data_IF_044796869015
#
_entry.id   IF_044796869015
#
_cell.length_a   1.000
_cell.length_b   1.000
_cell.length_c   1.000
_cell.angle_alpha   90.00
_cell.angle_beta   90.00
_cell.angle_gamma   90.00
#
_symmetry.space_group_name_H-M   'P 1'
#
loop_
_entity.id
_entity.type
_entity.pdbx_description
1 polymer ?
2 polymer ?
3 non-polymer ?
4 water ?
#
# COMPACT_ATOMS: atom_id res chain seq x y z
N UNK A 1 7.18 21.02 -21.93
CA UNK A 1 6.86 20.36 -20.67
C UNK A 1 6.53 21.37 -19.57
N UNK A 2 5.58 20.99 -18.72
CA UNK A 2 5.04 21.85 -17.68
C UNK A 2 5.28 21.16 -16.35
N UNK A 3 6.00 21.83 -15.44
CA UNK A 3 6.45 21.24 -14.19
C UNK A 3 5.55 21.73 -13.05
N UNK A 4 4.79 20.80 -12.48
CA UNK A 4 3.93 21.06 -11.32
C UNK A 4 4.72 20.90 -10.03
N UNK A 5 4.65 21.90 -9.15
CA UNK A 5 5.34 21.85 -7.86
C UNK A 5 4.37 22.15 -6.74
N UNK A 6 4.19 21.18 -5.84
CA UNK A 6 3.33 21.31 -4.68
C UNK A 6 4.13 21.81 -3.49
N UNK A 7 3.48 22.57 -2.61
CA UNK A 7 4.22 23.57 -1.85
C UNK A 7 4.34 23.28 -0.37
N UNK A 8 3.56 22.36 0.20
CA UNK A 8 4.09 21.58 1.34
C UNK A 8 4.29 20.13 0.91
N UNK A 9 5.52 19.61 1.00
CA UNK A 9 5.70 18.19 0.70
C UNK A 9 5.06 17.32 1.76
N UNK A 10 5.02 17.79 3.00
CA UNK A 10 4.48 17.02 4.10
C UNK A 10 3.88 17.99 5.09
N UNK A 11 2.83 17.54 5.79
CA UNK A 11 2.14 18.38 6.77
C UNK A 11 1.28 17.49 7.64
N UNK A 12 1.21 17.83 8.92
CA UNK A 12 0.31 17.14 9.85
C UNK A 12 -0.63 18.15 10.50
N UNK A 13 -1.89 17.75 10.63
CA UNK A 13 -2.98 18.59 11.10
C UNK A 13 -3.78 17.80 12.12
N UNK A 14 -4.70 18.47 12.78
CA UNK A 14 -5.54 17.81 13.77
C UNK A 14 -6.95 17.68 13.23
N UNK A 15 -7.65 16.63 13.67
CA UNK A 15 -9.03 16.44 13.24
C UNK A 15 -9.80 17.73 13.45
N UNK A 16 -10.52 18.16 12.44
CA UNK A 16 -11.26 19.39 12.49
C UNK A 16 -10.55 20.59 11.89
N UNK A 17 -9.21 20.57 11.82
CA UNK A 17 -8.46 21.69 11.26
C UNK A 17 -8.84 21.95 9.80
N UNK A 18 -8.51 23.15 9.34
CA UNK A 18 -8.58 23.50 7.93
C UNK A 18 -7.17 23.42 7.36
N UNK A 19 -7.02 22.73 6.22
CA UNK A 19 -5.72 22.45 5.63
C UNK A 19 -5.72 22.91 4.18
N UNK A 20 -4.62 23.53 3.75
CA UNK A 20 -4.49 24.00 2.37
C UNK A 20 -3.15 23.56 1.80
N UNK A 21 -3.21 22.81 0.67
CA UNK A 21 -2.07 22.47 -0.17
C UNK A 21 -2.00 23.46 -1.33
N UNK A 22 -0.79 23.76 -1.79
CA UNK A 22 -0.59 24.67 -2.92
C UNK A 22 0.13 23.94 -4.06
N UNK A 23 -0.36 24.18 -5.29
CA UNK A 23 0.25 23.62 -6.49
C UNK A 23 0.51 24.77 -7.47
N UNK A 24 1.69 24.78 -8.09
CA UNK A 24 2.08 25.89 -8.97
C UNK A 24 2.70 25.36 -10.26
N UNK A 25 2.10 25.71 -11.39
CA UNK A 25 2.55 25.29 -12.70
C UNK A 25 3.60 26.26 -13.24
N UNK A 26 4.39 25.77 -14.21
CA UNK A 26 5.50 26.54 -14.75
C UNK A 26 5.07 27.44 -15.91
N UNK A 27 3.89 27.23 -16.47
CA UNK A 27 3.30 28.07 -17.50
C UNK A 27 1.80 28.18 -17.27
N UNK A 28 1.18 29.19 -17.86
CA UNK A 28 -0.25 29.36 -17.67
C UNK A 28 -0.98 28.13 -18.20
N UNK A 29 -1.61 27.38 -17.31
CA UNK A 29 -2.43 26.23 -17.69
C UNK A 29 -3.91 26.52 -17.55
N UNK A 30 -4.27 27.80 -17.38
CA UNK A 30 -5.67 28.21 -17.31
C UNK A 30 -6.38 27.67 -16.08
N UNK A 31 -7.48 26.93 -16.27
CA UNK A 31 -8.15 26.24 -15.18
C UNK A 31 -8.11 24.72 -15.33
N UNK A 32 -7.13 24.20 -16.07
CA UNK A 32 -7.01 22.76 -16.36
C UNK A 32 -6.19 22.07 -15.26
N UNK A 33 -6.78 22.03 -14.06
CA UNK A 33 -6.09 21.52 -12.88
C UNK A 33 -6.95 20.46 -12.20
N UNK A 34 -6.34 19.32 -11.88
CA UNK A 34 -7.02 18.19 -11.24
C UNK A 34 -6.41 17.89 -9.87
N UNK A 35 -7.23 17.34 -8.97
CA UNK A 35 -6.77 16.90 -7.66
C UNK A 35 -7.10 15.42 -7.45
N UNK A 36 -6.08 14.62 -7.15
CA UNK A 36 -6.23 13.21 -6.81
C UNK A 36 -5.82 12.95 -5.36
N UNK A 37 -6.56 12.09 -4.68
CA UNK A 37 -6.19 11.57 -3.37
C UNK A 37 -5.76 10.12 -3.45
N UNK A 38 -4.66 9.79 -2.79
CA UNK A 38 -4.13 8.41 -2.79
C UNK A 38 -3.89 7.91 -1.37
N UNK A 39 -4.91 7.28 -0.80
CA UNK A 39 -4.73 6.57 0.46
C UNK A 39 -3.70 5.45 0.28
N UNK A 40 -2.91 5.14 1.30
CA UNK A 40 -1.79 4.21 1.09
C UNK A 40 -2.28 2.82 0.72
N UNK A 41 -1.61 2.23 -0.27
CA UNK A 41 -2.04 0.96 -0.82
C UNK A 41 -2.94 1.11 -2.03
N UNK A 42 -4.06 1.79 -1.86
CA UNK A 42 -5.04 1.95 -2.93
C UNK A 42 -4.47 2.80 -4.09
N UNK A 43 -5.23 2.83 -5.18
CA UNK A 43 -4.89 3.62 -6.37
C UNK A 43 -5.37 5.04 -6.16
N UNK A 44 -4.94 5.99 -7.00
CA UNK A 44 -5.45 7.36 -6.85
C UNK A 44 -6.93 7.43 -7.14
N UNK A 45 -7.54 8.50 -6.64
CA UNK A 45 -8.96 8.77 -6.83
C UNK A 45 -9.14 10.24 -7.22
N UNK A 46 -9.85 10.50 -8.31
CA UNK A 46 -10.13 11.89 -8.65
C UNK A 46 -11.02 12.48 -7.56
N UNK A 47 -10.66 13.70 -7.11
CA UNK A 47 -11.47 14.48 -6.18
C UNK A 47 -12.03 15.74 -6.79
N UNK A 48 -11.24 16.43 -7.61
CA UNK A 48 -11.64 17.70 -8.22
C UNK A 48 -11.10 17.73 -9.64
N UNK A 49 -11.96 18.10 -10.60
CA UNK A 49 -11.55 18.40 -11.95
C UNK A 49 -11.70 19.89 -12.20
N UNK A 50 -10.91 20.41 -13.16
CA UNK A 50 -11.05 21.80 -13.64
C UNK A 50 -11.04 22.81 -12.49
N UNK A 51 -10.09 22.64 -11.58
CA UNK A 51 -9.80 23.54 -10.46
C UNK A 51 -10.77 23.40 -9.29
N UNK A 52 -12.11 23.45 -9.52
CA UNK A 52 -13.02 23.44 -8.39
C UNK A 52 -14.29 22.59 -8.58
N UNK A 53 -14.31 21.69 -9.54
CA UNK A 53 -15.49 20.86 -9.75
C UNK A 53 -15.37 19.61 -8.91
N UNK A 54 -16.19 19.53 -7.85
CA UNK A 54 -16.21 18.34 -7.00
C UNK A 54 -16.83 17.19 -7.76
N UNK A 55 -16.20 16.01 -7.65
CA UNK A 55 -16.74 14.78 -8.23
C UNK A 55 -17.78 14.21 -7.28
N UNK A 56 -18.96 13.90 -7.81
CA UNK A 56 -20.04 13.46 -6.95
C UNK A 56 -19.60 12.24 -6.14
N UNK A 57 -19.95 12.25 -4.86
CA UNK A 57 -19.36 11.33 -3.93
C UNK A 57 -18.40 12.04 -3.01
N UNK A 58 -17.45 12.78 -3.58
CA UNK A 58 -16.38 13.41 -2.80
C UNK A 58 -16.95 14.37 -1.75
N UNK A 59 -16.66 14.17 -0.46
CA UNK A 59 -17.23 15.06 0.57
C UNK A 59 -16.95 16.52 0.26
N UNK A 60 -17.81 17.37 0.79
CA UNK A 60 -17.78 18.80 0.52
C UNK A 60 -16.81 19.55 1.41
N UNK A 61 -16.04 18.86 2.26
CA UNK A 61 -14.98 19.56 2.96
C UNK A 61 -13.82 19.90 2.04
N UNK A 62 -13.79 19.31 0.83
CA UNK A 62 -12.75 19.56 -0.16
C UNK A 62 -13.18 20.65 -1.15
N UNK A 63 -12.24 21.52 -1.50
CA UNK A 63 -12.53 22.64 -2.39
C UNK A 63 -11.30 22.99 -3.19
N UNK A 64 -11.51 23.62 -4.35
CA UNK A 64 -10.43 24.04 -5.22
C UNK A 64 -10.50 25.53 -5.51
N UNK A 65 -9.32 26.12 -5.71
CA UNK A 65 -9.23 27.56 -5.93
C UNK A 65 -8.05 27.86 -6.86
N UNK A 66 -8.15 28.99 -7.54
CA UNK A 66 -7.06 29.56 -8.29
C UNK A 66 -7.29 29.50 -9.80
N UNK A 67 -6.46 30.26 -10.51
CA UNK A 67 -6.42 30.22 -11.97
C UNK A 67 -5.01 30.61 -12.42
N UNK A 68 -4.64 30.13 -13.58
CA UNK A 68 -3.34 30.51 -14.13
C UNK A 68 -2.24 29.53 -13.74
N UNK A 69 -1.37 29.94 -12.82
CA UNK A 69 -0.28 29.07 -12.39
C UNK A 69 -0.30 28.78 -10.89
N UNK A 70 -1.33 29.19 -10.16
CA UNK A 70 -1.42 28.90 -8.73
C UNK A 70 -2.79 28.32 -8.41
N UNK A 71 -2.79 27.13 -7.78
CA UNK A 71 -4.01 26.39 -7.48
C UNK A 71 -3.93 25.89 -6.05
N UNK A 72 -5.10 25.81 -5.39
CA UNK A 72 -5.19 25.49 -3.98
C UNK A 72 -6.29 24.48 -3.71
N UNK A 73 -5.94 23.38 -3.05
CA UNK A 73 -6.90 22.43 -2.49
C UNK A 73 -7.06 22.70 -1.00
N UNK A 74 -8.31 22.89 -0.55
CA UNK A 74 -8.61 23.17 0.85
C UNK A 74 -9.46 22.06 1.44
N UNK A 75 -9.00 21.48 2.56
CA UNK A 75 -9.82 20.61 3.40
C UNK A 75 -10.22 21.43 4.62
N UNK A 76 -11.52 21.69 4.77
CA UNK A 76 -12.01 22.67 5.73
C UNK A 76 -12.12 22.11 7.15
N UNK A 77 -12.44 20.83 7.32
CA UNK A 77 -12.34 20.17 8.63
C UNK A 77 -11.78 18.77 8.40
N UNK A 78 -10.45 18.66 8.51
CA UNK A 78 -9.72 17.40 8.30
C UNK A 78 -10.31 16.24 9.09
N UNK A 79 -10.47 15.10 8.41
CA UNK A 79 -11.01 13.89 9.01
C UNK A 79 -9.96 12.79 9.08
N UNK A 80 -10.12 11.81 9.96
CA UNK A 80 -9.09 10.78 10.06
C UNK A 80 -8.90 10.01 8.77
N UNK A 81 -9.98 9.77 8.00
CA UNK A 81 -9.88 9.08 6.72
C UNK A 81 -9.35 9.97 5.60
N UNK A 82 -8.96 11.21 5.91
CA UNK A 82 -8.26 12.07 4.97
C UNK A 82 -6.75 11.85 4.97
N UNK A 83 -6.25 10.93 5.78
CA UNK A 83 -4.86 10.51 5.68
C UNK A 83 -4.57 9.97 4.27
N UNK A 84 -3.65 10.62 3.56
CA UNK A 84 -3.39 10.28 2.16
C UNK A 84 -2.31 11.20 1.61
N UNK A 85 -1.87 10.90 0.39
CA UNK A 85 -1.07 11.85 -0.38
C UNK A 85 -1.95 12.40 -1.49
N UNK A 86 -1.78 13.69 -1.80
CA UNK A 86 -2.60 14.37 -2.78
C UNK A 86 -1.70 14.88 -3.91
N UNK A 87 -2.07 14.60 -5.16
CA UNK A 87 -1.33 15.04 -6.34
C UNK A 87 -2.18 15.97 -7.18
N UNK A 88 -1.59 17.04 -7.69
CA UNK A 88 -2.28 17.82 -8.71
C UNK A 88 -1.87 17.31 -10.09
N UNK A 89 -2.76 17.52 -11.05
CA UNK A 89 -2.50 17.13 -12.43
C UNK A 89 -2.90 18.26 -13.35
N UNK A 90 -1.98 18.67 -14.21
CA UNK A 90 -2.25 19.65 -15.24
C UNK A 90 -2.83 18.94 -16.47
N UNK A 91 -4.08 19.26 -16.81
CA UNK A 91 -4.74 18.64 -17.95
C UNK A 91 -4.71 19.53 -19.19
N UNK A 92 -3.75 20.46 -19.27
CA UNK A 92 -3.71 21.44 -20.35
C UNK A 92 -3.12 20.84 -21.63
N UNK A 93 -1.84 20.49 -21.59
CA UNK A 93 -1.18 19.94 -22.77
C UNK A 93 -0.52 18.61 -22.45
N UNK A 94 -0.45 17.76 -23.47
CA UNK A 94 0.24 16.48 -23.37
C UNK A 94 1.74 16.69 -23.27
N UNK A 95 2.44 15.97 -22.35
CA UNK A 95 1.88 14.97 -21.42
C UNK A 95 1.29 15.63 -20.19
N UNK A 96 0.11 15.18 -19.74
CA UNK A 96 -0.45 15.68 -18.50
C UNK A 96 0.46 15.24 -17.36
N UNK A 97 1.03 16.20 -16.65
CA UNK A 97 2.05 15.92 -15.66
C UNK A 97 1.48 16.15 -14.27
N UNK A 98 2.08 15.47 -13.29
CA UNK A 98 1.58 15.44 -11.92
C UNK A 98 2.50 16.24 -11.00
N UNK A 99 1.92 16.67 -9.88
CA UNK A 99 2.73 17.23 -8.82
C UNK A 99 3.41 16.13 -8.03
N UNK A 100 4.40 16.51 -7.23
CA UNK A 100 5.16 15.52 -6.48
C UNK A 100 4.39 14.97 -5.28
N UNK A 101 3.18 15.42 -5.02
CA UNK A 101 2.46 14.86 -3.90
C UNK A 101 2.66 15.65 -2.62
N UNK A 102 1.63 15.64 -1.80
CA UNK A 102 1.69 16.22 -0.47
C UNK A 102 1.19 15.16 0.51
N UNK A 103 2.12 14.57 1.25
CA UNK A 103 1.76 13.68 2.35
C UNK A 103 1.04 14.48 3.43
N UNK A 104 -0.08 13.95 3.90
CA UNK A 104 -0.91 14.62 4.88
C UNK A 104 -1.19 13.67 6.04
N UNK A 105 -0.69 14.00 7.23
CA UNK A 105 -0.74 13.12 8.39
C UNK A 105 -1.68 13.69 9.44
N UNK A 106 -2.45 12.83 10.11
CA UNK A 106 -3.34 13.29 11.17
C UNK A 106 -2.64 13.20 12.51
N UNK A 107 -2.72 14.28 13.30
CA UNK A 107 -2.22 14.32 14.67
C UNK A 107 -3.34 13.97 15.62
N UNK A 108 -3.00 13.22 16.68
CA UNK A 108 -3.96 12.75 17.66
C UNK A 108 -3.26 12.62 19.00
N UNK A 109 -4.03 12.30 20.04
CA UNK A 109 -3.49 12.21 21.38
C UNK A 109 -2.52 11.04 21.47
N UNK A 110 -1.67 11.07 22.50
CA UNK A 110 -0.73 9.96 22.73
C UNK A 110 -1.51 8.68 23.01
N UNK A 111 -1.07 7.58 22.42
CA UNK A 111 -1.66 6.26 22.65
C UNK A 111 -0.54 5.27 22.90
N UNK A 112 -0.64 4.51 24.01
CA UNK A 112 0.48 3.59 24.24
C UNK A 112 0.22 2.23 23.60
N UNK A 113 1.27 1.53 23.17
CA UNK A 113 1.06 0.28 22.43
C UNK A 113 0.55 -0.84 23.31
N UNK A 114 -0.29 -1.68 22.72
CA UNK A 114 -0.54 -3.01 23.26
C UNK A 114 0.53 -3.96 22.73
N UNK A 115 1.32 -4.53 23.63
CA UNK A 115 2.46 -5.36 23.27
C UNK A 115 2.05 -6.82 23.35
N UNK A 116 2.23 -7.56 22.26
CA UNK A 116 1.97 -8.99 22.21
C UNK A 116 3.25 -9.71 21.79
N UNK A 117 3.31 -11.00 22.08
CA UNK A 117 4.43 -11.81 21.63
C UNK A 117 3.92 -13.19 21.22
N UNK A 118 4.52 -13.75 20.18
CA UNK A 118 4.08 -15.01 19.57
C UNK A 118 5.28 -15.93 19.47
N UNK A 119 5.33 -17.02 20.21
CA UNK A 119 6.40 -18.02 20.02
C UNK A 119 6.33 -18.63 18.64
N UNK A 120 7.39 -19.30 18.18
CA UNK A 120 7.34 -19.91 16.85
C UNK A 120 6.36 -21.08 16.84
N UNK A 121 5.68 -21.25 15.71
CA UNK A 121 4.83 -22.43 15.51
C UNK A 121 5.70 -23.68 15.47
N UNK A 122 5.19 -24.77 16.05
CA UNK A 122 5.91 -26.04 15.93
C UNK A 122 6.09 -26.39 14.46
N UNK A 123 5.12 -26.03 13.63
CA UNK A 123 5.24 -26.13 12.19
C UNK A 123 6.56 -25.54 11.70
N UNK A 124 6.82 -24.27 12.03
CA UNK A 124 8.06 -23.67 11.56
C UNK A 124 9.28 -24.39 12.14
N UNK A 125 9.15 -24.94 13.35
CA UNK A 125 10.30 -25.56 14.03
C UNK A 125 10.77 -26.81 13.32
N UNK A 126 9.83 -27.56 12.71
CA UNK A 126 10.20 -28.75 11.95
C UNK A 126 11.28 -28.46 10.91
N UNK A 127 11.24 -27.28 10.29
CA UNK A 127 12.16 -26.94 9.21
C UNK A 127 13.44 -26.30 9.72
N UNK A 128 13.65 -26.22 11.02
CA UNK A 128 14.94 -25.78 11.53
C UNK A 128 15.15 -24.29 11.50
N UNK A 129 14.09 -23.51 11.70
CA UNK A 129 14.20 -22.07 11.91
C UNK A 129 13.11 -21.66 12.90
N UNK A 130 13.43 -20.67 13.72
CA UNK A 130 12.49 -20.17 14.72
C UNK A 130 12.40 -18.66 14.60
N UNK A 131 11.20 -18.17 14.27
CA UNK A 131 10.94 -16.75 14.21
C UNK A 131 10.03 -16.39 15.36
N UNK A 132 10.43 -15.39 16.14
CA UNK A 132 9.63 -14.90 17.26
C UNK A 132 9.12 -13.53 16.88
N UNK A 133 7.83 -13.28 17.13
CA UNK A 133 7.14 -12.10 16.65
C UNK A 133 6.58 -11.32 17.84
N UNK A 134 6.87 -10.02 17.87
CA UNK A 134 6.36 -9.10 18.87
C UNK A 134 5.52 -8.04 18.18
N UNK A 135 4.35 -7.77 18.74
CA UNK A 135 3.37 -6.89 18.13
C UNK A 135 3.12 -5.69 19.03
N UNK A 136 3.35 -4.49 18.52
CA UNK A 136 2.96 -3.24 19.17
C UNK A 136 1.76 -2.69 18.41
N UNK A 137 0.61 -2.67 19.04
CA UNK A 137 -0.64 -2.44 18.34
C UNK A 137 -1.21 -1.07 18.71
N UNK A 138 -1.52 -0.26 17.70
CA UNK A 138 -2.38 0.92 17.84
C UNK A 138 -1.82 1.94 18.84
N UNK A 139 -0.63 2.46 18.52
CA UNK A 139 0.03 3.47 19.34
C UNK A 139 0.24 4.75 18.51
N UNK A 140 0.45 5.88 19.23
CA UNK A 140 0.72 7.19 18.63
C UNK A 140 1.46 8.07 19.63
N UNK A 141 2.48 8.84 19.19
CA UNK A 141 3.05 8.93 17.84
C UNK A 141 3.84 7.70 17.42
N UNK A 142 4.66 7.86 16.39
CA UNK A 142 5.25 6.73 15.69
C UNK A 142 6.52 6.20 16.33
N UNK A 143 7.28 7.03 17.04
CA UNK A 143 8.57 6.58 17.53
C UNK A 143 8.36 5.61 18.67
N UNK A 144 8.75 4.37 18.43
CA UNK A 144 8.78 3.32 19.43
C UNK A 144 10.11 2.61 19.26
N UNK A 145 10.51 1.86 20.28
CA UNK A 145 11.81 1.21 20.25
C UNK A 145 11.66 -0.21 20.77
N UNK A 146 11.96 -1.19 19.93
CA UNK A 146 11.91 -2.59 20.31
C UNK A 146 13.32 -3.09 20.55
N UNK A 147 13.53 -3.74 21.68
CA UNK A 147 14.72 -4.52 21.95
C UNK A 147 14.30 -5.94 22.24
N UNK A 148 15.03 -6.89 21.66
CA UNK A 148 14.83 -8.29 21.93
C UNK A 148 15.84 -8.76 22.96
N UNK A 149 15.41 -9.62 23.88
CA UNK A 149 16.28 -10.11 24.92
C UNK A 149 16.05 -11.59 25.11
N UNK A 150 17.14 -12.36 25.12
CA UNK A 150 17.13 -13.80 25.30
C UNK A 150 17.85 -14.11 26.59
N UNK A 151 17.12 -14.68 27.54
CA UNK A 151 17.62 -14.94 28.89
C UNK A 151 18.23 -13.66 29.47
N UNK A 152 17.48 -12.57 29.33
CA UNK A 152 17.84 -11.23 29.78
C UNK A 152 19.12 -10.72 29.13
N UNK A 153 19.46 -11.21 27.95
CA UNK A 153 20.65 -10.78 27.23
C UNK A 153 20.24 -10.07 25.95
N UNK A 154 20.69 -8.82 25.81
CA UNK A 154 20.35 -8.00 24.65
C UNK A 154 20.76 -8.69 23.35
N UNK A 155 19.80 -8.91 22.47
CA UNK A 155 20.09 -9.46 21.15
C UNK A 155 20.51 -8.35 20.20
N UNK A 156 21.25 -8.74 19.16
CA UNK A 156 22.01 -7.77 18.39
C UNK A 156 22.00 -8.08 16.90
N UNK A 157 21.08 -8.92 16.46
CA UNK A 157 21.05 -9.32 15.06
C UNK A 157 19.89 -10.26 14.82
N UNK A 158 19.63 -10.51 13.54
CA UNK A 158 18.48 -11.30 13.14
C UNK A 158 17.20 -10.65 13.66
N UNK A 159 17.11 -9.34 13.48
CA UNK A 159 15.93 -8.56 13.85
C UNK A 159 15.50 -7.74 12.64
N UNK A 160 14.21 -7.82 12.33
CA UNK A 160 13.60 -6.95 11.33
C UNK A 160 12.30 -6.43 11.92
N UNK A 161 11.97 -5.18 11.59
CA UNK A 161 10.71 -4.61 12.02
C UNK A 161 10.07 -3.85 10.88
N UNK A 162 8.77 -3.66 11.02
CA UNK A 162 7.96 -2.97 10.03
C UNK A 162 6.88 -2.21 10.76
N UNK A 163 6.51 -1.04 10.25
CA UNK A 163 5.49 -0.21 10.85
C UNK A 163 4.44 0.11 9.78
N UNK A 164 3.17 0.12 10.18
CA UNK A 164 2.09 0.38 9.23
C UNK A 164 2.06 1.84 8.81
N UNK A 165 1.34 2.10 7.74
CA UNK A 165 0.88 3.47 7.54
C UNK A 165 -0.12 3.82 8.64
N UNK A 166 -0.42 5.10 8.74
CA UNK A 166 -1.33 5.56 9.77
C UNK A 166 -2.74 5.03 9.52
N UNK A 167 -3.42 4.70 10.60
CA UNK A 167 -4.71 4.06 10.50
C UNK A 167 -5.79 5.05 10.06
N UNK A 168 -6.67 4.61 9.17
CA UNK A 168 -7.65 5.50 8.58
C UNK A 168 -8.75 5.91 9.55
N UNK A 169 -9.01 5.12 10.59
CA UNK A 169 -10.10 5.35 11.53
C UNK A 169 -9.66 5.94 12.87
N UNK A 170 -8.51 5.52 13.41
CA UNK A 170 -8.10 5.93 14.73
C UNK A 170 -6.69 6.48 14.74
N UNK A 171 -6.12 6.73 13.58
CA UNK A 171 -4.91 7.53 13.40
C UNK A 171 -3.68 6.91 14.03
N UNK A 172 -3.74 5.63 14.44
CA UNK A 172 -2.60 5.05 15.15
C UNK A 172 -1.66 4.35 14.17
N UNK A 173 -0.59 3.81 14.73
CA UNK A 173 0.35 2.94 14.03
C UNK A 173 0.46 1.62 14.77
N UNK A 174 0.96 0.62 14.05
CA UNK A 174 1.27 -0.67 14.61
C UNK A 174 2.66 -1.07 14.15
N UNK A 175 3.36 -1.82 14.99
CA UNK A 175 4.71 -2.25 14.69
C UNK A 175 4.80 -3.76 14.91
N UNK A 176 5.56 -4.41 14.04
CA UNK A 176 5.73 -5.86 14.06
C UNK A 176 7.21 -6.14 14.02
N UNK A 177 7.73 -6.78 15.07
CA UNK A 177 9.14 -7.14 15.15
C UNK A 177 9.27 -8.65 14.97
N UNK A 178 10.32 -9.08 14.28
CA UNK A 178 10.60 -10.49 14.17
C UNK A 178 12.06 -10.78 14.51
N UNK A 179 12.26 -11.72 15.44
CA UNK A 179 13.58 -12.25 15.79
C UNK A 179 13.66 -13.68 15.29
N UNK A 180 14.64 -13.94 14.41
CA UNK A 180 14.71 -15.23 13.70
C UNK A 180 16.00 -15.95 14.07
N UNK A 181 15.86 -17.10 14.71
CA UNK A 181 17.01 -17.92 15.02
C UNK A 181 16.95 -19.22 14.22
N UNK A 182 18.12 -19.85 14.06
CA UNK A 182 18.16 -21.27 13.77
C UNK A 182 17.43 -22.02 14.88
N UNK A 183 16.90 -23.19 14.55
CA UNK A 183 16.28 -23.98 15.60
C UNK A 183 17.29 -24.37 16.68
N UNK A 184 18.55 -24.58 16.29
CA UNK A 184 19.58 -24.89 17.27
C UNK A 184 19.63 -23.83 18.38
N UNK A 185 19.92 -22.57 18.01
CA UNK A 185 20.05 -21.53 19.02
C UNK A 185 18.77 -21.37 19.84
N UNK A 186 17.61 -21.42 19.17
CA UNK A 186 16.35 -21.22 19.87
C UNK A 186 16.20 -22.18 21.03
N UNK A 187 16.77 -23.38 20.91
CA UNK A 187 16.65 -24.38 21.95
C UNK A 187 17.86 -24.40 22.89
N UNK A 188 18.82 -23.49 22.70
CA UNK A 188 19.91 -23.27 23.64
C UNK A 188 19.53 -22.28 24.75
N UNK A 189 18.27 -21.90 24.86
CA UNK A 189 17.86 -20.79 25.71
C UNK A 189 16.44 -21.02 26.19
N UNK A 190 16.03 -20.24 27.20
CA UNK A 190 14.75 -20.45 27.86
C UNK A 190 13.81 -19.26 27.72
N UNK A 191 14.29 -18.07 28.06
CA UNK A 191 13.46 -16.89 28.20
C UNK A 191 13.67 -16.00 26.99
N UNK A 192 12.58 -15.68 26.30
CA UNK A 192 12.56 -14.76 25.17
C UNK A 192 11.66 -13.60 25.52
N UNK A 193 12.21 -12.38 25.49
CA UNK A 193 11.48 -11.20 25.91
C UNK A 193 11.54 -10.13 24.83
N UNK A 194 10.44 -9.39 24.73
CA UNK A 194 10.31 -8.22 23.87
C UNK A 194 10.23 -6.99 24.76
N UNK A 195 11.09 -6.01 24.54
CA UNK A 195 11.12 -4.82 25.38
C UNK A 195 10.80 -3.59 24.54
N UNK A 196 9.74 -2.87 24.92
CA UNK A 196 9.14 -1.81 24.12
C UNK A 196 9.25 -0.50 24.88
N UNK A 197 9.85 0.51 24.25
CA UNK A 197 9.82 1.88 24.75
C UNK A 197 8.92 2.69 23.83
N UNK A 198 8.01 3.46 24.43
CA UNK A 198 7.17 4.41 23.72
C UNK A 198 6.72 5.48 24.72
N UNK A 199 6.55 6.72 24.22
CA UNK A 199 6.37 7.87 25.10
C UNK A 199 5.11 7.79 25.94
N UNK A 200 4.09 7.07 25.48
CA UNK A 200 2.93 6.82 26.30
C UNK A 200 3.13 5.77 27.37
N UNK A 201 4.36 5.31 27.58
CA UNK A 201 4.69 4.40 28.66
C UNK A 201 5.62 5.11 29.63
N UNK A 202 5.42 4.84 30.93
CA UNK A 202 6.23 5.45 31.98
C UNK A 202 7.67 4.94 31.93
N UNK A 203 7.83 3.64 31.72
CA UNK A 203 9.13 2.98 31.63
C UNK A 203 8.97 1.77 30.73
N UNK A 204 10.07 1.25 30.15
CA UNK A 204 9.95 0.19 29.14
C UNK A 204 9.10 -0.99 29.59
N UNK A 205 8.34 -1.53 28.67
CA UNK A 205 7.42 -2.65 28.92
C UNK A 205 8.00 -3.92 28.29
N UNK A 206 7.97 -5.01 29.06
CA UNK A 206 8.56 -6.28 28.66
C UNK A 206 7.49 -7.36 28.65
N UNK A 207 7.25 -7.94 27.47
CA UNK A 207 6.45 -9.14 27.32
C UNK A 207 7.39 -10.29 26.98
N UNK A 208 7.14 -11.47 27.57
CA UNK A 208 8.08 -12.58 27.43
C UNK A 208 7.38 -13.91 27.56
N UNK A 209 8.05 -14.97 27.08
CA UNK A 209 7.58 -16.34 27.25
C UNK A 209 8.74 -17.30 27.48
N UNK A 210 8.42 -18.47 28.03
CA UNK A 210 9.41 -19.53 28.27
C UNK A 210 9.31 -20.55 27.15
N UNK A 211 10.43 -20.82 26.48
CA UNK A 211 10.41 -21.79 25.38
C UNK A 211 9.88 -23.16 25.79
N UNK B 1 -19.86 0.65 -9.29
CA UNK B 1 -20.38 0.45 -10.63
C UNK B 1 -19.30 0.47 -11.71
N UNK B 2 -18.63 1.63 -11.86
CA UNK B 2 -17.64 1.83 -12.91
C UNK B 2 -16.27 1.44 -12.36
N UNK B 3 -15.76 0.30 -12.81
CA UNK B 3 -14.56 -0.29 -12.21
C UNK B 3 -13.61 -0.81 -13.26
N UNK B 4 -12.31 -0.58 -13.04
CA UNK B 4 -11.26 -1.12 -13.88
C UNK B 4 -10.50 -2.18 -13.08
N UNK B 5 -10.41 -3.40 -13.62
CA UNK B 5 -9.75 -4.52 -12.95
C UNK B 5 -8.55 -4.95 -13.80
N UNK B 6 -7.39 -5.14 -13.15
CA UNK B 6 -6.09 -5.28 -13.81
C UNK B 6 -5.50 -6.68 -13.63
N UNK B 7 -4.55 -6.99 -14.51
CA UNK B 7 -3.81 -8.24 -14.42
C UNK B 7 -2.91 -8.24 -13.19
N UNK B 8 -2.67 -9.44 -12.65
CA UNK B 8 -1.92 -9.58 -11.41
C UNK B 8 -0.43 -9.34 -11.59
N UNK B 9 0.28 -9.35 -10.46
CA UNK B 9 1.68 -8.97 -10.46
C UNK B 9 2.52 -9.98 -11.23
N UNK B 10 3.68 -9.50 -11.67
CA UNK B 10 4.56 -10.26 -12.55
C UNK B 10 6.00 -9.87 -12.28
N UNK B 11 6.90 -10.85 -12.40
CA UNK B 11 8.34 -10.60 -12.37
C UNK B 11 8.88 -10.98 -13.74
N UNK B 12 9.65 -10.07 -14.34
CA UNK B 12 10.27 -10.31 -15.63
C UNK B 12 11.76 -10.04 -15.52
N UNK B 13 12.53 -10.71 -16.38
CA UNK B 13 13.97 -10.55 -16.39
C UNK B 13 14.34 -9.29 -17.18
N UNK B 14 15.51 -8.73 -16.90
CA UNK B 14 15.99 -7.60 -17.72
C UNK B 14 15.97 -7.98 -19.19
N UNK B 15 15.39 -7.10 -20.02
CA UNK B 15 15.33 -7.29 -21.45
C UNK B 15 14.10 -8.01 -21.96
N UNK B 16 13.36 -8.71 -21.10
CA UNK B 16 12.11 -9.34 -21.51
C UNK B 16 11.08 -8.26 -21.83
N UNK B 17 9.84 -8.68 -21.99
CA UNK B 17 8.71 -7.79 -22.19
C UNK B 17 7.60 -8.18 -21.23
N UNK B 18 6.74 -7.22 -20.91
CA UNK B 18 5.62 -7.46 -20.02
C UNK B 18 4.35 -6.90 -20.65
N UNK B 19 3.22 -7.56 -20.39
CA UNK B 19 1.95 -7.19 -20.98
C UNK B 19 0.90 -7.23 -19.89
N UNK B 20 0.30 -6.09 -19.61
CA UNK B 20 -0.62 -5.92 -18.50
C UNK B 20 -2.00 -5.64 -19.04
N UNK B 21 -3.00 -6.41 -18.59
CA UNK B 21 -4.37 -6.23 -19.02
C UNK B 21 -5.09 -5.21 -18.12
N UNK B 22 -6.29 -4.85 -18.54
CA UNK B 22 -7.13 -3.90 -17.84
C UNK B 22 -8.54 -4.03 -18.44
N UNK B 23 -9.47 -4.62 -17.70
CA UNK B 23 -10.82 -4.90 -18.16
C UNK B 23 -11.80 -3.96 -17.48
N UNK B 24 -12.74 -3.43 -18.27
CA UNK B 24 -13.67 -2.40 -17.81
C UNK B 24 -15.06 -2.99 -17.57
N UNK B 25 -15.84 -2.25 -16.79
CA UNK B 25 -17.21 -2.66 -16.54
C UNK B 25 -18.00 -1.43 -16.16
N UNK B 26 -19.32 -1.51 -16.33
CA UNK B 26 -20.19 -0.49 -15.78
C UNK B 26 -20.14 0.85 -16.47
N UNK B 27 -19.52 0.93 -17.64
CA UNK B 27 -19.54 2.14 -18.46
C UNK B 27 -19.32 1.69 -19.92
N UNK B 28 -19.39 2.65 -20.85
CA UNK B 28 -19.31 2.31 -22.26
C UNK B 28 -17.84 2.40 -22.70
N UNK B 29 -17.21 1.24 -22.88
CA UNK B 29 -15.79 1.18 -23.17
C UNK B 29 -15.40 2.03 -24.38
N UNK B 30 -16.17 1.96 -25.49
CA UNK B 30 -15.79 2.63 -26.73
C UNK B 30 -15.85 4.15 -26.64
N UNK B 31 -16.39 4.69 -25.56
CA UNK B 31 -16.67 6.12 -25.47
C UNK B 31 -15.74 6.84 -24.51
N UNK B 32 -14.62 6.22 -24.14
CA UNK B 32 -13.58 6.90 -23.36
C UNK B 32 -12.22 6.51 -23.91
N UNK B 33 -11.19 7.20 -23.44
CA UNK B 33 -9.81 6.77 -23.58
C UNK B 33 -9.42 5.84 -22.45
N UNK B 34 -8.28 5.17 -22.61
CA UNK B 34 -7.63 4.44 -21.52
C UNK B 34 -6.20 4.95 -21.46
N UNK B 35 -5.77 5.34 -20.27
CA UNK B 35 -4.43 5.88 -20.06
C UNK B 35 -3.69 4.99 -19.07
N UNK B 36 -2.40 4.82 -19.30
CA UNK B 36 -1.52 4.10 -18.40
C UNK B 36 -0.57 5.09 -17.73
N UNK B 37 -0.38 4.93 -16.42
CA UNK B 37 0.59 5.73 -15.66
C UNK B 37 1.30 4.81 -14.68
N UNK B 38 2.62 4.99 -14.54
CA UNK B 38 3.41 4.17 -13.63
C UNK B 38 3.92 4.97 -12.43
N UNK B 39 4.08 4.28 -11.31
CA UNK B 39 4.53 4.86 -10.04
C UNK B 39 5.67 4.02 -9.51
N UNK B 40 6.89 4.55 -9.60
CA UNK B 40 8.02 3.84 -9.03
C UNK B 40 7.90 3.82 -7.50
N UNK B 41 8.23 2.68 -6.84
CA UNK B 41 8.05 2.62 -5.38
C UNK B 41 8.85 3.73 -4.73
N UNK B 42 8.15 4.69 -4.10
CA UNK B 42 8.78 5.74 -3.32
C UNK B 42 8.56 7.15 -3.85
N UNK B 43 8.39 7.30 -5.17
CA UNK B 43 8.42 8.68 -5.69
C UNK B 43 7.65 8.89 -7.00
N UNK B 44 6.32 8.90 -6.92
CA UNK B 44 5.54 9.74 -7.81
C UNK B 44 5.10 9.09 -9.12
N UNK B 45 4.14 9.77 -9.76
CA UNK B 45 3.34 9.26 -10.87
C UNK B 45 3.82 9.84 -12.20
N UNK B 46 3.80 8.99 -13.24
CA UNK B 46 4.36 9.29 -14.55
C UNK B 46 3.42 8.80 -15.65
N UNK B 47 3.01 9.69 -16.56
CA UNK B 47 2.19 9.31 -17.70
C UNK B 47 2.98 8.46 -18.68
N UNK B 48 2.35 7.39 -19.18
CA UNK B 48 2.97 6.56 -20.20
C UNK B 48 2.36 6.74 -21.57
N UNK B 49 1.10 7.12 -21.64
CA UNK B 49 0.42 7.17 -22.91
C UNK B 49 -1.06 6.90 -22.73
N UNK B 50 -1.77 6.98 -23.85
CA UNK B 50 -3.18 6.64 -23.85
C UNK B 50 -3.59 6.17 -25.23
N UNK B 51 -4.77 5.55 -25.28
CA UNK B 51 -5.28 4.91 -26.46
C UNK B 51 -6.77 5.17 -26.54
N UNK B 52 -7.27 5.37 -27.75
CA UNK B 52 -8.69 5.61 -27.98
C UNK B 52 -9.37 4.26 -28.11
N UNK B 53 -10.35 4.00 -27.25
CA UNK B 53 -11.08 2.75 -27.36
C UNK B 53 -12.02 2.73 -28.56
N UNK B 54 -12.20 3.89 -29.24
CA UNK B 54 -13.01 4.01 -30.44
C UNK B 54 -12.16 4.03 -31.72
N UNK B 55 -11.21 4.96 -31.82
CA UNK B 55 -10.34 5.03 -33.01
C UNK B 55 -9.25 3.97 -32.96
N UNK B 56 -8.70 3.71 -31.78
CA UNK B 56 -7.47 2.96 -31.64
C UNK B 56 -6.22 3.82 -31.69
N UNK B 57 -6.35 5.14 -31.82
CA UNK B 57 -5.20 6.03 -31.86
C UNK B 57 -4.44 5.96 -30.54
N UNK B 58 -3.11 5.98 -30.62
CA UNK B 58 -2.26 5.96 -29.45
C UNK B 58 -1.38 7.20 -29.43
N UNK B 59 -1.13 7.71 -28.23
CA UNK B 59 -0.14 8.76 -28.02
C UNK B 59 0.76 8.31 -26.87
N UNK B 60 2.02 8.03 -27.19
CA UNK B 60 2.96 7.51 -26.22
C UNK B 60 3.81 8.63 -25.63
N UNK B 61 4.41 8.35 -24.47
CA UNK B 61 5.35 9.28 -23.86
C UNK B 61 6.71 9.14 -24.54
N UNK B 62 7.41 10.25 -24.68
CA UNK B 62 8.60 10.27 -25.53
C UNK B 62 9.67 9.33 -25.01
N UNK B 63 9.98 9.37 -23.71
CA UNK B 63 11.08 8.57 -23.17
C UNK B 63 10.95 7.11 -23.59
N UNK B 64 9.83 6.48 -23.28
CA UNK B 64 9.55 5.14 -23.78
C UNK B 64 9.47 5.17 -25.31
N UNK B 65 10.63 5.23 -25.98
CA UNK B 65 10.74 5.50 -27.41
C UNK B 65 9.84 4.58 -28.23
N UNK B 66 10.19 3.30 -28.31
CA UNK B 66 9.38 2.34 -29.02
C UNK B 66 9.23 1.08 -28.19
N UNK B 67 9.10 1.28 -26.88
CA UNK B 67 9.04 0.19 -25.93
C UNK B 67 7.63 -0.13 -25.44
N UNK B 68 6.70 0.83 -25.55
CA UNK B 68 5.34 0.68 -25.02
C UNK B 68 4.35 0.51 -26.18
N UNK B 69 3.41 -0.41 -26.02
CA UNK B 69 2.37 -0.68 -27.01
C UNK B 69 1.03 -0.77 -26.31
N UNK B 70 0.10 0.12 -26.64
CA UNK B 70 -1.22 0.09 -26.03
C UNK B 70 -2.28 -0.29 -27.06
N UNK B 71 -3.07 -1.29 -26.74
CA UNK B 71 -4.09 -1.84 -27.62
C UNK B 71 -5.40 -1.89 -26.85
N UNK B 72 -6.50 -2.15 -27.56
CA UNK B 72 -7.78 -2.41 -26.93
C UNK B 72 -8.44 -3.53 -27.69
N UNK B 73 -9.31 -4.27 -27.02
CA UNK B 73 -10.16 -5.29 -27.64
C UNK B 73 -11.59 -4.90 -27.33
N UNK B 74 -12.35 -4.55 -28.36
CA UNK B 74 -13.66 -3.94 -28.12
C UNK B 74 -14.60 -4.94 -27.47
N UNK B 75 -14.61 -6.19 -27.96
CA UNK B 75 -15.56 -7.17 -27.48
C UNK B 75 -15.40 -7.47 -25.99
N UNK B 76 -14.17 -7.39 -25.47
CA UNK B 76 -13.87 -7.76 -24.09
C UNK B 76 -13.76 -6.57 -23.14
N UNK B 77 -14.05 -5.35 -23.61
CA UNK B 77 -13.85 -4.12 -22.83
C UNK B 77 -12.53 -4.15 -22.06
N UNK B 78 -11.46 -4.49 -22.76
CA UNK B 78 -10.16 -4.69 -22.14
C UNK B 78 -9.11 -3.91 -22.92
N UNK B 79 -8.20 -3.27 -22.19
CA UNK B 79 -7.05 -2.59 -22.79
C UNK B 79 -5.76 -3.25 -22.32
N UNK B 80 -4.74 -3.16 -23.16
CA UNK B 80 -3.49 -3.86 -22.93
C UNK B 80 -2.36 -2.85 -23.02
N UNK B 81 -1.25 -3.19 -22.38
CA UNK B 81 -0.08 -2.34 -22.43
C UNK B 81 1.12 -3.28 -22.37
N UNK B 82 1.98 -3.19 -23.37
CA UNK B 82 3.18 -3.99 -23.48
C UNK B 82 4.37 -3.08 -23.31
N UNK B 83 5.38 -3.52 -22.55
CA UNK B 83 6.60 -2.76 -22.35
C UNK B 83 7.80 -3.64 -22.71
N UNK B 84 8.37 -3.43 -23.90
CA UNK B 84 9.42 -4.28 -24.41
C UNK B 84 10.80 -3.86 -23.90
N UNK B 85 11.72 -4.84 -23.83
CA UNK B 85 13.11 -4.61 -23.45
C UNK B 85 13.20 -3.99 -22.04
N UNK B 86 12.83 -4.81 -21.05
CA UNK B 86 12.62 -4.27 -19.70
C UNK B 86 13.94 -3.93 -19.01
N UNK B 87 13.93 -2.81 -18.29
CA UNK B 87 15.08 -2.28 -17.58
C UNK B 87 14.86 -2.43 -16.08
N UNK B 88 15.96 -2.44 -15.32
CA UNK B 88 15.84 -2.59 -13.87
C UNK B 88 15.09 -1.44 -13.25
N UNK B 89 15.13 -0.26 -13.86
CA UNK B 89 14.39 0.91 -13.41
C UNK B 89 12.98 0.98 -13.98
N UNK B 90 12.47 -0.13 -14.51
CA UNK B 90 11.08 -0.19 -14.91
C UNK B 90 10.19 -0.77 -13.81
N UNK B 91 10.77 -1.23 -12.69
CA UNK B 91 9.98 -1.68 -11.55
C UNK B 91 9.08 -0.58 -11.04
N UNK B 92 7.76 -0.82 -11.04
CA UNK B 92 6.79 0.18 -10.61
C UNK B 92 5.44 -0.51 -10.46
N UNK B 93 4.48 0.18 -9.87
CA UNK B 93 3.09 -0.19 -10.05
C UNK B 93 2.56 0.47 -11.32
N UNK B 94 1.93 -0.32 -12.18
CA UNK B 94 1.45 0.12 -13.49
C UNK B 94 -0.08 0.25 -13.43
N UNK B 95 -0.56 1.48 -13.39
CA UNK B 95 -2.01 1.74 -13.39
C UNK B 95 -2.54 1.95 -14.79
N UNK B 96 -3.78 1.52 -14.99
CA UNK B 96 -4.63 2.00 -16.07
C UNK B 96 -5.72 2.88 -15.47
N UNK B 97 -6.22 3.82 -16.26
CA UNK B 97 -7.35 4.64 -15.83
C UNK B 97 -8.22 4.92 -17.04
N UNK B 98 -9.50 5.19 -16.78
CA UNK B 98 -10.39 5.74 -17.79
C UNK B 98 -10.17 7.26 -17.87
N UNK B 99 -9.93 7.74 -19.08
CA UNK B 99 -9.58 9.14 -19.33
C UNK B 99 -10.65 9.79 -20.20
N UNK B 100 -11.10 10.99 -19.82
CA UNK B 100 -11.97 11.81 -20.66
C UNK B 100 -11.12 12.83 -21.41
N UNK B 101 -11.14 12.74 -22.74
CA UNK B 101 -10.30 13.59 -23.59
C UNK B 101 -10.92 13.75 -24.97
N UNK B 102 -12.03 14.47 -25.07
CA UNK B 102 -12.89 14.40 -26.24
C UNK B 102 -12.40 15.32 -27.35
N UNK B 103 -13.20 15.38 -28.43
CA UNK B 103 -12.95 16.32 -29.52
C UNK B 103 -13.28 17.75 -29.09
N UNK B 104 -14.17 17.90 -28.11
CA UNK B 104 -14.44 19.18 -27.47
C UNK B 104 -13.39 19.40 -26.38
N UNK B 105 -12.53 20.40 -26.56
CA UNK B 105 -11.47 20.67 -25.58
C UNK B 105 -12.09 21.51 -24.45
N UNK B 106 -12.44 20.84 -23.35
CA UNK B 106 -12.92 21.49 -22.14
C UNK B 106 -11.98 21.15 -20.99
N UNK B 107 -12.19 21.81 -19.85
CA UNK B 107 -11.36 21.55 -18.67
C UNK B 107 -11.78 20.29 -17.92
N UNK B 108 -12.95 19.73 -18.22
CA UNK B 108 -13.32 18.41 -17.69
C UNK B 108 -12.51 17.34 -18.41
N UNK B 109 -11.22 17.32 -18.11
CA UNK B 109 -10.28 16.31 -18.57
C UNK B 109 -9.70 15.65 -17.34
N UNK B 110 -9.74 14.32 -17.29
CA UNK B 110 -9.26 13.68 -16.07
C UNK B 110 -9.15 12.18 -16.29
N UNK B 111 -8.44 11.54 -15.36
CA UNK B 111 -8.41 10.08 -15.20
C UNK B 111 -9.27 9.74 -13.99
N UNK B 112 -10.26 8.88 -14.17
CA UNK B 112 -11.08 8.47 -13.05
C UNK B 112 -11.72 7.12 -13.36
N UNK B 113 -12.13 6.37 -12.33
CA UNK B 113 -11.71 4.98 -12.21
C UNK B 113 -10.27 4.73 -12.65
N UNK B 114 -9.45 4.34 -11.68
CA UNK B 114 -8.15 3.73 -11.94
C UNK B 114 -8.26 2.25 -11.58
N UNK B 115 -7.47 1.42 -12.25
CA UNK B 115 -7.32 0.04 -11.86
C UNK B 115 -6.53 -0.09 -10.55
N UNK B 116 -6.66 -1.24 -9.89
CA UNK B 116 -6.01 -1.33 -8.59
C UNK B 116 -4.49 -1.30 -8.70
N UNK B 117 -3.93 -1.53 -9.87
CA UNK B 117 -2.49 -1.50 -10.04
C UNK B 117 -1.90 -2.88 -10.29
N UNK B 118 -0.81 -2.90 -11.04
CA UNK B 118 -0.02 -4.12 -11.24
C UNK B 118 1.41 -3.79 -10.89
N UNK B 119 1.96 -4.52 -9.92
CA UNK B 119 3.38 -4.42 -9.62
C UNK B 119 4.17 -5.30 -10.59
N UNK B 120 5.04 -4.69 -11.36
CA UNK B 120 5.96 -5.39 -12.24
C UNK B 120 7.34 -5.23 -11.64
N UNK B 121 7.92 -6.32 -11.16
CA UNK B 121 9.31 -6.32 -10.73
C UNK B 121 10.17 -6.81 -11.89
N UNK B 122 11.24 -6.09 -12.18
CA UNK B 122 12.25 -6.49 -13.16
C UNK B 122 13.51 -6.92 -12.40
N UNK B 123 13.83 -8.20 -12.46
CA UNK B 123 15.01 -8.72 -11.76
C UNK B 123 15.48 -10.03 -12.37
N UNK B 124 16.78 -10.30 -12.20
CA UNK B 124 17.36 -11.56 -12.67
C UNK B 124 17.06 -12.76 -11.78
N UNK B 125 16.45 -12.55 -10.62
CA UNK B 125 16.25 -13.61 -9.64
C UNK B 125 14.96 -14.38 -9.91
N UNK B 126 14.90 -15.59 -9.35
CA UNK B 126 13.81 -16.52 -9.62
C UNK B 126 12.70 -16.34 -8.60
N UNK B 127 11.46 -16.38 -9.08
CA UNK B 127 10.31 -16.36 -8.18
C UNK B 127 10.47 -17.42 -7.10
N UNK B 128 9.97 -17.09 -5.89
CA UNK B 128 9.81 -18.06 -4.81
C UNK B 128 8.53 -17.73 -4.06
N UNK B 129 7.56 -18.64 -4.05
CA UNK B 129 6.40 -18.51 -3.20
C UNK B 129 6.75 -18.58 -1.71
N UNK B 130 5.80 -18.24 -0.83
CA UNK B 130 6.11 -18.15 0.60
C UNK B 130 5.61 -19.32 1.41
N UNK B 131 6.25 -19.55 2.56
CA UNK B 131 5.71 -20.43 3.58
C UNK B 131 4.92 -19.60 4.60
N UNK B 132 3.76 -20.11 4.98
CA UNK B 132 2.79 -19.41 5.81
C UNK B 132 2.70 -20.10 7.16
N UNK B 133 3.14 -19.41 8.25
CA UNK B 133 3.12 -19.96 9.62
C UNK B 133 2.09 -19.25 10.48
N UNK B 134 1.43 -19.97 11.39
CA UNK B 134 0.43 -19.33 12.24
C UNK B 134 1.05 -18.67 13.45
N UNK B 135 0.46 -17.56 13.85
CA UNK B 135 0.78 -16.88 15.08
C UNK B 135 -0.42 -17.07 15.99
N UNK B 136 -0.28 -17.92 17.00
CA UNK B 136 -1.43 -18.43 17.72
C UNK B 136 -1.71 -17.59 18.96
N UNK B 137 -2.97 -17.33 19.25
CA UNK B 137 -3.28 -16.57 20.47
C UNK B 137 -3.06 -17.43 21.70
N UNK B 138 -2.46 -16.82 22.72
CA UNK B 138 -2.18 -17.47 23.99
C UNK B 138 -2.31 -16.41 25.09
N UNK B 139 -1.94 -16.78 26.32
CA UNK B 139 -1.94 -15.78 27.39
C UNK B 139 -0.89 -14.70 27.15
N UNK B 140 0.14 -15.00 26.37
CA UNK B 140 1.13 -14.01 25.95
C UNK B 140 0.62 -13.11 24.84
N UNK B 141 -0.63 -13.30 24.41
CA UNK B 141 -1.23 -12.46 23.37
C UNK B 141 -2.58 -11.91 23.81
N UNK B 142 -2.78 -11.73 25.13
CA UNK B 142 -4.04 -11.27 25.70
C UNK B 142 -3.82 -10.02 26.54
N UNK B 143 -4.57 -8.96 26.23
CA UNK B 143 -4.55 -7.69 26.96
C UNK B 143 -6.00 -7.28 27.15
N UNK B 144 -6.53 -7.48 28.36
CA UNK B 144 -7.85 -6.98 28.72
C UNK B 144 -8.97 -7.59 27.92
N UNK B 145 -8.99 -8.92 27.86
CA UNK B 145 -10.04 -9.62 27.13
C UNK B 145 -9.93 -9.57 25.63
N UNK B 146 -8.82 -9.07 25.07
CA UNK B 146 -8.63 -9.02 23.63
C UNK B 146 -7.39 -9.85 23.26
N UNK B 147 -7.58 -10.83 22.38
CA UNK B 147 -6.50 -11.66 21.87
C UNK B 147 -5.98 -11.13 20.56
N UNK B 148 -4.74 -11.49 20.24
CA UNK B 148 -4.17 -11.16 18.94
C UNK B 148 -3.65 -12.45 18.31
N UNK B 149 -3.93 -12.60 17.01
CA UNK B 149 -3.49 -13.77 16.26
C UNK B 149 -3.10 -13.30 14.87
N UNK B 150 -2.26 -14.09 14.21
CA UNK B 150 -1.80 -13.67 12.91
C UNK B 150 -1.31 -14.79 12.03
N UNK B 151 -0.66 -14.40 10.93
CA UNK B 151 0.05 -15.31 10.06
C UNK B 151 1.40 -14.69 9.71
N UNK B 152 2.41 -15.54 9.54
CA UNK B 152 3.76 -15.10 9.23
C UNK B 152 4.09 -15.62 7.84
N UNK B 153 3.99 -14.74 6.84
CA UNK B 153 4.25 -15.07 5.43
C UNK B 153 5.75 -14.89 5.21
N UNK B 154 6.49 -15.99 5.10
CA UNK B 154 7.94 -15.90 5.15
C UNK B 154 8.58 -16.42 3.87
N UNK B 155 9.61 -15.70 3.41
CA UNK B 155 10.50 -16.12 2.33
C UNK B 155 9.84 -16.17 0.95
N UNK B 156 9.57 -15.02 0.34
CA UNK B 156 9.02 -15.00 -1.01
C UNK B 156 9.71 -13.92 -1.83
N UNK B 157 9.63 -14.05 -3.16
CA UNK B 157 10.17 -13.11 -4.15
C UNK B 157 9.39 -13.26 -5.45
N UNK B 158 9.01 -12.16 -6.09
CA UNK B 158 9.13 -10.83 -5.47
C UNK B 158 7.87 -10.50 -4.69
N UNK B 159 7.77 -9.25 -4.25
CA UNK B 159 6.52 -8.69 -3.82
C UNK B 159 5.51 -8.75 -4.97
N UNK B 160 4.20 -8.69 -4.67
CA UNK B 160 3.63 -8.56 -3.33
C UNK B 160 2.89 -9.81 -2.90
N UNK B 161 2.57 -9.93 -1.62
CA UNK B 161 1.58 -10.91 -1.20
C UNK B 161 0.39 -10.12 -0.71
N UNK B 162 -0.76 -10.75 -0.74
CA UNK B 162 -1.96 -10.17 -0.19
C UNK B 162 -2.50 -11.14 0.85
N UNK B 163 -3.00 -10.60 1.95
CA UNK B 163 -3.59 -11.41 2.99
C UNK B 163 -5.03 -10.96 3.14
N UNK B 164 -5.91 -11.91 3.43
CA UNK B 164 -7.26 -11.62 3.87
C UNK B 164 -7.59 -12.54 5.05
N UNK B 165 -8.67 -12.21 5.74
CA UNK B 165 -9.10 -13.04 6.87
C UNK B 165 -10.56 -13.42 6.68
N UNK B 166 -10.83 -14.72 6.81
CA UNK B 166 -12.18 -15.27 6.59
C UNK B 166 -12.68 -14.87 5.19
N UNK B 167 -11.78 -15.01 4.21
CA UNK B 167 -12.08 -14.73 2.82
C UNK B 167 -12.75 -13.36 2.64
N UNK B 168 -12.17 -12.35 3.28
CA UNK B 168 -12.67 -11.00 3.19
C UNK B 168 -13.69 -10.59 4.23
N UNK B 169 -14.24 -11.54 4.99
CA UNK B 169 -15.30 -11.21 5.94
C UNK B 169 -14.77 -10.49 7.18
N UNK B 170 -13.54 -10.76 7.58
CA UNK B 170 -12.93 -10.17 8.77
C UNK B 170 -11.95 -9.09 8.32
N UNK B 171 -12.18 -7.85 8.74
CA UNK B 171 -11.37 -6.72 8.28
C UNK B 171 -11.12 -5.71 9.39
N UNK B 172 -12.10 -5.51 10.25
CA UNK B 172 -11.92 -4.60 11.38
C UNK B 172 -10.96 -5.22 12.39
N UNK B 173 -9.84 -4.57 12.61
CA UNK B 173 -8.84 -5.07 13.54
C UNK B 173 -7.63 -5.66 12.88
N UNK B 174 -7.63 -5.80 11.55
CA UNK B 174 -6.55 -6.44 10.82
C UNK B 174 -5.43 -5.45 10.57
N UNK B 175 -4.18 -5.93 10.61
CA UNK B 175 -3.00 -5.17 10.22
C UNK B 175 -2.12 -6.07 9.37
N UNK B 176 -1.90 -5.72 8.10
CA UNK B 176 -0.88 -6.37 7.29
C UNK B 176 0.28 -5.40 7.15
N UNK B 177 1.46 -5.80 7.58
CA UNK B 177 2.55 -4.83 7.66
C UNK B 177 3.30 -4.78 6.35
N UNK B 178 3.93 -3.65 6.07
CA UNK B 178 4.95 -3.62 5.02
C UNK B 178 5.94 -4.78 5.15
N UNK B 179 6.38 -5.28 4.02
CA UNK B 179 7.32 -6.40 4.00
C UNK B 179 8.72 -5.91 4.36
N UNK B 180 9.47 -6.78 5.00
CA UNK B 180 10.86 -6.54 5.29
C UNK B 180 11.72 -7.34 4.31
N UNK B 181 12.94 -6.87 4.10
CA UNK B 181 13.95 -7.61 3.36
C UNK B 181 14.82 -8.40 4.34
N UNK B 182 14.92 -9.70 4.11
CA UNK B 182 15.78 -10.54 4.95
C UNK B 182 17.23 -10.45 4.47
N UNK B 183 18.13 -10.90 5.33
CA UNK B 183 19.56 -10.96 5.00
C UNK B 183 19.79 -11.71 3.70
N UNK B 184 18.76 -12.43 3.22
CA UNK B 184 18.85 -13.31 2.06
C UNK B 184 18.27 -12.72 0.78
N UNK B 185 17.62 -11.56 0.84
CA UNK B 185 17.00 -11.03 -0.36
C UNK B 185 15.60 -11.54 -0.61
N UNK B 186 15.03 -12.30 0.31
CA UNK B 186 13.64 -12.75 0.22
C UNK B 186 12.81 -11.98 1.23
N UNK B 187 11.65 -11.50 0.79
CA UNK B 187 10.74 -10.73 1.61
C UNK B 187 9.96 -11.61 2.57
N UNK B 188 9.47 -10.99 3.64
CA UNK B 188 8.53 -11.62 4.57
C UNK B 188 7.59 -10.55 5.09
N UNK B 189 6.43 -10.99 5.56
CA UNK B 189 5.57 -10.09 6.31
C UNK B 189 4.79 -10.88 7.35
N UNK B 190 4.01 -10.14 8.12
CA UNK B 190 3.09 -10.68 9.09
C UNK B 190 1.75 -9.97 8.94
N UNK B 191 0.69 -10.67 9.31
CA UNK B 191 -0.65 -10.13 9.28
C UNK B 191 -1.30 -10.57 10.58
N UNK B 192 -1.85 -9.62 11.34
CA UNK B 192 -2.42 -9.89 12.63
C UNK B 192 -3.83 -9.32 12.67
N UNK B 193 -4.59 -9.77 13.66
CA UNK B 193 -5.92 -9.25 13.93
C UNK B 193 -6.17 -9.37 15.43
N UNK B 194 -6.94 -8.43 15.95
CA UNK B 194 -7.37 -8.45 17.33
C UNK B 194 -8.85 -8.82 17.40
N UNK B 195 -9.18 -9.70 18.32
CA UNK B 195 -10.51 -10.30 18.44
C UNK B 195 -10.84 -10.38 19.92
N UNK B 196 -12.10 -10.60 20.28
CA UNK B 196 -12.42 -10.84 21.69
C UNK B 196 -11.94 -12.23 22.08
N UNK B 197 -11.15 -12.31 23.14
CA UNK B 197 -10.64 -13.62 23.55
C UNK B 197 -11.74 -14.51 24.10
N UNK B 198 -12.89 -13.93 24.45
CA UNK B 198 -14.04 -14.74 24.81
C UNK B 198 -14.42 -15.68 23.67
N UNK B 199 -14.62 -15.14 22.48
CA UNK B 199 -15.05 -15.93 21.33
C UNK B 199 -13.87 -16.57 20.59
N UNK B 200 -12.96 -17.20 21.32
CA UNK B 200 -11.81 -17.82 20.67
C UNK B 200 -12.10 -19.26 20.24
N UNK B 201 -12.75 -20.05 21.11
CA UNK B 201 -13.17 -21.38 20.73
C UNK B 201 -14.42 -21.43 19.88
N UNK B 202 -15.08 -20.30 19.72
CA UNK B 202 -16.32 -20.23 18.95
C UNK B 202 -16.11 -19.71 17.54
N UNK B 203 -15.08 -18.90 17.32
CA UNK B 203 -14.80 -18.37 15.99
C UNK B 203 -13.63 -19.09 15.36
N UNK B 204 -13.72 -19.27 14.06
CA UNK B 204 -12.64 -19.79 13.23
C UNK B 204 -11.98 -18.63 12.51
N UNK B 205 -10.64 -18.62 12.51
CA UNK B 205 -9.88 -17.58 11.85
C UNK B 205 -8.93 -18.18 10.82
N UNK B 206 -9.15 -17.84 9.54
CA UNK B 206 -8.33 -18.36 8.46
C UNK B 206 -7.75 -17.19 7.67
N UNK B 207 -6.43 -17.21 7.44
CA UNK B 207 -5.77 -16.19 6.63
C UNK B 207 -5.55 -16.72 5.22
N UNK B 208 -5.90 -15.91 4.22
CA UNK B 208 -5.85 -16.30 2.81
C UNK B 208 -4.71 -15.54 2.14
N UNK B 209 -3.56 -16.23 2.01
CA UNK B 209 -2.31 -15.65 1.51
C UNK B 209 -2.21 -15.90 0.01
N UNK B 210 -2.28 -14.84 -0.79
CA UNK B 210 -2.15 -14.93 -2.25
C UNK B 210 -0.86 -14.25 -2.67
N UNK B 211 0.04 -15.00 -3.28
CA UNK B 211 1.24 -14.46 -3.91
C UNK B 211 1.15 -14.90 -5.36
N UNK B 212 0.69 -13.99 -6.23
CA UNK B 212 0.40 -14.33 -7.63
C UNK B 212 1.65 -14.53 -8.50
N UNK B 213 2.75 -13.81 -8.31
CA UNK B 213 3.95 -14.07 -9.13
C UNK B 213 4.48 -15.49 -9.02
N UNK B 214 4.06 -16.27 -8.02
CA UNK B 214 4.34 -17.71 -7.97
C UNK B 214 3.06 -18.54 -8.08
N UNK B 215 1.92 -17.90 -8.36
CA UNK B 215 0.62 -18.56 -8.43
C UNK B 215 0.46 -19.52 -7.26
N UNK B 216 0.88 -19.07 -6.08
CA UNK B 216 0.66 -19.75 -4.82
C UNK B 216 -0.51 -19.09 -4.09
N UNK B 217 -1.19 -19.88 -3.27
CA UNK B 217 -2.40 -19.44 -2.59
C UNK B 217 -2.65 -20.30 -1.35
N UNK B 218 -1.96 -19.98 -0.25
CA UNK B 218 -2.06 -20.75 0.99
C UNK B 218 -3.19 -20.19 1.85
N UNK B 219 -3.95 -21.09 2.46
CA UNK B 219 -4.89 -20.76 3.53
C UNK B 219 -4.38 -21.41 4.81
N UNK B 220 -4.23 -20.64 5.87
CA UNK B 220 -3.86 -21.21 7.14
C UNK B 220 -4.97 -20.95 8.16
N UNK B 221 -5.42 -22.01 8.83
CA UNK B 221 -6.32 -21.91 9.96
C UNK B 221 -5.49 -21.64 11.20
N UNK B 222 -5.76 -20.53 11.88
CA UNK B 222 -5.02 -20.14 13.06
C UNK B 222 -5.87 -20.49 14.27
N UNK B 223 -5.25 -21.14 15.24
CA UNK B 223 -5.98 -21.77 16.33
C UNK B 223 -5.18 -21.59 17.61
N UNK B 224 -5.84 -21.46 18.77
CA UNK B 224 -5.19 -21.34 20.07
C UNK B 224 -4.38 -22.59 20.45
#
# INVERSE_FOLDING_TARGET
DIQMTQSPSSLSASVGDRVTITCRASQSISNYLNWYQQKPGKAPKLLISATSSLQSGVPSRFSGSGSGTDFTLTISSLQPDDFATYYCQQSYSTPWTFGQGTKLEIKRTVAAPSVFIFPPSDEQLKSGTASVVCLLNNFYPREAKVQWKVDNALQSGNSQESVTEQDSKDSTYSLSSTLTLSKADYEKHKVYACEVTHQGLSSPVTKSFNRGEC
EVQLVESGAEVKKPGASVKVSCKASGYTFTSYDITWVRQAPGQGLEWMGWISAYNGDTNYAQRLQGRVTMTTDTSTSTAYMELRSLRSDDTAVYYCARAKHTVLVTAMRWFDPWGQGTLVTVSSASTKGPSVFPLAPSSKSTSGGTAALGCLVKDYFPEPVTVSWNSGALTSGVHTFPAVLQSSGLYSLSSVVTVPSSSLGTQTYICNVNHKPSNTKVDKRVEP
#
